data_IF_780066630069
#
_entry.id   IF_780066630069
#
_cell.length_a   1.000
_cell.length_b   1.000
_cell.length_c   1.000
_cell.angle_alpha   90.00
_cell.angle_beta   90.00
_cell.angle_gamma   90.00
#
_symmetry.space_group_name_H-M   'P 1'
#
loop_
_entity.id
_entity.type
_entity.pdbx_description
1 polymer ?
#
# COMPACT_ATOMS: atom_id res chain seq x y z
N UNK A 1 8.85 2.32 -21.10
CA UNK A 1 10.15 1.20 -21.73
C UNK A 1 10.17 0.36 -20.96
N UNK A 2 10.31 -1.06 -21.31
CA UNK A 2 10.36 -2.66 -20.40
C UNK A 2 8.92 -2.80 -19.53
N UNK A 3 8.19 -2.99 -21.04
CA UNK A 3 7.06 -3.84 -20.98
C UNK A 3 7.88 -5.74 -21.67
N UNK A 4 8.64 -6.05 -21.19
CA UNK A 4 9.42 -7.31 -21.93
C UNK A 4 8.25 -8.10 -21.11
N UNK A 5 7.74 -9.01 -21.40
CA UNK A 5 7.34 -10.09 -21.14
C UNK A 5 8.38 -10.95 -21.06
N UNK A 6 8.30 -11.04 -19.20
CA UNK A 6 9.26 -12.37 -18.53
C UNK A 6 8.58 -13.30 -19.04
N UNK A 7 9.33 -14.19 -19.65
CA UNK A 7 8.48 -15.54 -20.18
C UNK A 7 8.84 -16.19 -18.59
N UNK A 8 8.31 -17.24 -18.14
CA UNK A 8 8.71 -18.32 -17.34
C UNK A 8 9.81 -19.15 -17.73
N UNK A 9 11.12 -19.28 -17.18
CA UNK A 9 11.81 -20.27 -17.46
C UNK A 9 11.14 -21.58 -17.43
N UNK A 10 11.71 -22.23 -18.08
CA UNK A 10 11.31 -23.44 -18.95
C UNK A 10 11.50 -25.09 -18.09
N UNK A 11 10.58 -25.61 -17.03
CA UNK A 11 10.69 -26.14 -16.40
C UNK A 11 11.99 -27.16 -16.46
N UNK A 12 13.00 -27.51 -17.16
CA UNK A 12 14.02 -28.02 -17.60
C UNK A 12 15.02 -27.52 -17.86
N UNK A 13 15.17 -25.98 -17.35
CA UNK A 13 16.35 -25.61 -16.96
C UNK A 13 16.68 -25.58 -15.59
N UNK A 14 18.32 -26.12 -15.48
CA UNK A 14 18.05 -26.73 -14.21
C UNK A 14 18.48 -24.62 -13.45
N UNK A 15 18.37 -25.23 -11.68
CA UNK A 15 18.55 -24.27 -10.91
C UNK A 15 20.15 -24.04 -10.73
N UNK A 16 20.55 -22.94 -10.32
CA UNK A 16 22.07 -22.56 -11.10
C UNK A 16 22.47 -22.19 -8.89
N UNK A 17 21.90 -22.00 -8.27
CA UNK A 17 22.45 -21.79 -6.59
C UNK A 17 22.00 -22.86 -5.51
N UNK A 18 20.27 -23.44 -6.01
CA UNK A 18 19.40 -24.19 -5.63
C UNK A 18 19.50 -25.34 -6.21
N UNK A 19 19.66 -26.89 -5.70
CA UNK A 19 19.51 -28.20 -6.01
C UNK A 19 18.61 -28.45 -6.91
N UNK A 20 17.02 -27.70 -6.40
CA UNK A 20 15.59 -27.90 -6.93
C UNK A 20 15.22 -26.55 -6.92
N UNK A 21 14.24 -26.44 -7.80
CA UNK A 21 13.17 -25.38 -7.49
C UNK A 21 11.86 -25.84 -6.64
N UNK A 22 12.53 -26.26 -5.20
CA UNK A 22 11.13 -26.86 -3.98
C UNK A 22 11.61 -26.24 -2.84
N UNK A 23 10.70 -25.90 -1.95
CA UNK A 23 10.69 -26.21 -0.59
C UNK A 23 11.84 -26.78 0.10
N UNK A 24 12.46 -28.26 -0.05
CA UNK A 24 13.22 -28.30 0.79
C UNK A 24 14.64 -28.12 -0.05
N UNK A 25 14.66 -27.29 -0.97
CA UNK A 25 16.36 -27.11 -1.65
C UNK A 25 16.10 -25.78 -0.68
N UNK A 26 15.38 -24.98 -0.88
CA UNK A 26 15.50 -23.58 -0.16
C UNK A 26 15.84 -23.80 1.26
N UNK A 27 15.11 -24.91 1.47
CA UNK A 27 15.11 -24.69 3.44
C UNK A 27 16.77 -25.50 3.59
N UNK A 28 17.04 -26.18 2.90
CA UNK A 28 18.67 -26.35 2.54
C UNK A 28 19.59 -25.74 2.42
N UNK A 29 19.30 -24.62 1.31
CA UNK A 29 20.09 -23.70 1.01
C UNK A 29 20.01 -22.93 2.28
N UNK A 30 19.06 -22.39 3.42
CA UNK A 30 18.80 -21.77 3.92
C UNK A 30 19.97 -22.17 5.40
N UNK A 31 19.86 -23.66 5.48
CA UNK A 31 20.78 -24.20 6.43
C UNK A 31 22.16 -24.30 6.40
N UNK A 32 22.05 -25.16 5.45
CA UNK A 32 23.92 -25.17 4.92
C UNK A 32 24.46 -24.79 4.30
N UNK A 33 23.96 -23.40 3.60
CA UNK A 33 24.83 -21.96 3.01
C UNK A 33 25.02 -20.79 4.42
N UNK A 34 24.56 -21.47 4.94
CA UNK A 34 24.24 -20.60 6.68
C UNK A 34 23.90 -18.77 6.06
N UNK A 35 22.23 -19.03 5.20
CA UNK A 35 22.09 -17.40 5.15
C UNK A 35 22.05 -16.57 6.12
N UNK A 36 21.69 -15.71 6.14
CA UNK A 36 21.98 -14.29 7.08
C UNK A 36 20.61 -13.29 6.56
N UNK A 37 20.85 -13.07 5.42
CA UNK A 37 20.19 -11.95 5.22
C UNK A 37 19.01 -12.02 4.59
N UNK A 38 17.89 -12.17 4.66
CA UNK A 38 16.57 -12.75 4.35
C UNK A 38 16.12 -11.03 4.50
N UNK A 39 15.95 -10.72 2.78
CA UNK A 39 14.87 -9.17 2.43
C UNK A 39 13.40 -10.27 1.98
N UNK A 40 12.08 -9.29 3.24
CA UNK A 40 10.93 -9.96 2.61
C UNK A 40 10.22 -8.52 2.44
N UNK A 41 9.38 -8.80 1.44
CA UNK A 41 8.44 -7.64 0.09
C UNK A 41 7.16 -8.26 0.78
N UNK A 42 6.47 -7.86 1.47
CA UNK A 42 5.19 -7.83 1.50
C UNK A 42 3.84 -6.99 0.76
N UNK A 43 2.80 -7.53 0.85
CA UNK A 43 1.37 -6.65 0.14
C UNK A 43 0.39 -7.43 1.23
N UNK A 44 -0.93 -6.75 0.53
CA UNK A 44 -2.18 -6.68 1.07
C UNK A 44 -2.35 -8.38 1.38
N UNK A 45 -1.94 -8.99 0.79
CA UNK A 45 -2.88 -10.96 0.47
C UNK A 45 -1.88 -11.53 1.60
N UNK A 46 -1.27 -10.51 2.70
CA UNK A 46 -0.78 -11.49 3.59
C UNK A 46 -1.79 -11.19 4.99
N UNK A 47 -2.77 -10.13 4.63
CA UNK A 47 -3.46 -9.84 5.98
C UNK A 47 -4.83 -9.89 5.76
N UNK A 48 -5.56 -11.08 4.35
CA UNK A 48 -6.57 -11.16 4.26
C UNK A 48 -7.18 -12.39 5.42
N UNK A 49 -6.73 -13.26 5.53
CA UNK A 49 -6.82 -14.03 6.93
C UNK A 49 -6.85 -13.54 7.94
N UNK A 50 -6.27 -12.16 8.40
CA UNK A 50 -6.77 -11.53 9.55
C UNK A 50 -8.20 -10.84 9.15
N UNK A 51 -8.90 -10.94 8.53
CA UNK A 51 -9.86 -10.56 7.72
C UNK A 51 -10.36 -9.56 7.21
N UNK A 52 -9.09 -8.49 7.27
CA UNK A 52 -8.88 -7.40 6.89
C UNK A 52 -9.31 -7.51 5.15
N UNK A 53 -10.30 -7.30 4.87
CA UNK A 53 -10.38 -6.63 3.07
C UNK A 53 -9.14 -6.28 2.10
N UNK A 54 -8.71 -6.72 1.08
CA UNK A 54 -7.11 -6.34 0.48
C UNK A 54 -8.57 -4.65 -0.39
N UNK A 55 -7.74 -4.03 -0.66
CA UNK A 55 -8.06 -2.90 -1.53
C UNK A 55 -8.68 -3.32 -2.47
N UNK A 56 -8.55 -4.34 -3.34
CA UNK A 56 -9.28 -4.61 -4.72
C UNK A 56 -10.26 -5.42 -5.30
N UNK A 57 -10.70 -6.93 -4.01
CA UNK A 57 -11.36 -7.86 -4.53
C UNK A 57 -12.33 -7.59 -5.18
N UNK A 58 -13.50 -8.50 -5.68
CA UNK A 58 -14.38 -8.07 -6.42
C UNK A 58 -15.58 -8.16 -4.84
N UNK A 59 -16.56 -7.49 -4.77
CA UNK A 59 -17.71 -7.75 -3.95
C UNK A 59 -17.06 -7.37 -2.10
N UNK A 60 -15.86 -7.99 -1.70
CA UNK A 60 -15.27 -8.21 -0.81
C UNK A 60 -14.27 -6.78 -0.47
N UNK A 61 -13.59 -6.31 -1.35
CA UNK A 61 -12.51 -5.41 -0.84
C UNK A 61 -12.69 -3.91 -0.90
N UNK A 62 -12.26 -3.27 -0.46
CA UNK A 62 -12.25 -2.11 0.54
C UNK A 62 -13.26 -0.71 -0.63
N UNK A 63 -12.82 -0.86 -1.60
CA UNK A 63 -13.04 -0.12 -2.54
C UNK A 63 -14.96 -0.49 -3.11
N UNK A 64 -15.11 -1.80 -2.94
CA UNK A 64 -16.47 -2.33 -3.60
C UNK A 64 -17.46 -1.34 -2.12
N UNK A 65 -17.27 -1.73 -1.00
CA UNK A 65 -17.69 -1.09 0.36
C UNK A 65 -17.93 0.66 0.30
N UNK A 66 -16.91 1.06 -0.55
CA UNK A 66 -16.90 2.54 -0.66
C UNK A 66 -17.81 3.58 -1.46
N UNK A 67 -18.68 2.43 -2.46
CA UNK A 67 -19.94 3.03 -3.22
C UNK A 67 -20.94 3.81 -2.61
N UNK A 68 -20.69 4.10 -0.87
CA UNK A 68 -21.83 4.99 -0.34
C UNK A 68 -20.93 6.27 -0.01
N UNK A 69 -19.80 6.77 -0.53
CA UNK A 69 -19.15 7.66 -0.38
C UNK A 69 -19.39 8.68 -1.47
N UNK A 70 -19.68 8.50 -2.36
CA UNK A 70 -19.97 8.74 -3.95
C UNK A 70 -19.06 9.89 -4.25
N UNK A 71 -17.69 8.83 -4.50
CA UNK A 71 -16.63 9.03 -5.19
C UNK A 71 -16.48 8.88 -6.43
N UNK A 72 -15.84 9.75 -6.67
CA UNK A 72 -15.45 9.61 -8.65
C UNK A 72 -14.82 8.64 -9.35
N UNK A 73 -14.34 7.52 -8.68
CA UNK A 73 -13.48 6.76 -8.43
C UNK A 73 -12.97 6.01 -6.95
N UNK A 74 -13.23 4.50 -6.81
CA UNK A 74 -12.44 4.43 -5.38
C UNK A 74 -11.41 4.60 -4.62
N UNK A 75 -10.30 4.76 -5.70
CA UNK A 75 -8.88 4.94 -4.80
C UNK A 75 -9.21 6.63 -4.60
N UNK A 76 -10.36 7.55 -4.88
CA UNK A 76 -10.18 9.06 -4.71
C UNK A 76 -10.00 8.97 -3.09
N UNK A 77 -10.60 8.02 -1.99
CA UNK A 77 -9.86 8.81 -1.33
C UNK A 77 -8.94 8.41 -0.44
N UNK A 78 -7.88 7.85 -0.86
CA UNK A 78 -6.44 7.83 -1.06
C UNK A 78 -5.71 8.79 -2.30
N UNK A 79 -6.58 9.89 -2.31
CA UNK A 79 -5.86 10.50 -3.49
C UNK A 79 -5.46 11.83 -2.83
N UNK A 80 -4.27 12.54 -2.44
CA UNK A 80 -3.91 13.72 -2.27
C UNK A 80 -4.83 15.18 -2.57
N UNK A 81 -5.27 15.22 -3.84
CA UNK A 81 -5.57 15.91 -4.91
C UNK A 81 -6.88 15.95 -4.05
N UNK A 82 -7.70 14.82 -4.24
CA UNK A 82 -8.58 14.61 -3.23
C UNK A 82 -9.13 14.97 -2.13
N UNK A 83 -8.04 14.61 -1.43
CA UNK A 83 -8.42 14.92 -0.10
C UNK A 83 -8.02 16.61 0.51
N UNK A 84 -7.50 17.15 -0.18
CA UNK A 84 -7.06 18.35 -0.04
C UNK A 84 -8.59 19.26 -0.22
N UNK A 85 -9.36 18.64 -1.03
CA UNK A 85 -10.55 19.01 -1.53
C UNK A 85 -11.23 19.16 -0.75
N UNK A 86 -11.58 17.78 -0.47
CA UNK A 86 -12.39 16.44 0.40
C UNK A 86 -12.30 16.30 1.38
N UNK A 87 -11.34 15.98 2.48
CA UNK A 87 -10.82 15.27 3.41
C UNK A 87 -12.37 14.08 3.99
N UNK A 88 -13.43 14.99 4.11
CA UNK A 88 -14.14 13.69 5.10
C UNK A 88 -14.73 12.68 4.76
N UNK A 89 -14.37 12.23 3.10
CA UNK A 89 -14.41 10.61 3.16
C UNK A 89 -13.57 9.52 3.75
N UNK A 90 -12.21 10.17 3.53
CA UNK A 90 -11.09 10.07 4.35
C UNK A 90 -11.23 9.25 6.10
N UNK A 91 -11.42 10.57 6.90
CA UNK A 91 -11.72 10.63 7.68
C UNK A 91 -12.75 10.11 8.67
N UNK A 92 -14.01 9.61 7.65
CA UNK A 92 -14.94 8.88 7.76
C UNK A 92 -14.46 6.86 7.79
N UNK A 93 -13.59 7.00 6.90
CA UNK A 93 -13.04 5.54 6.59
C UNK A 93 -12.24 5.56 7.62
N UNK A 94 -11.16 6.42 7.90
CA UNK A 94 -9.82 5.84 8.89
C UNK A 94 -10.45 4.95 10.16
N UNK A 95 -11.82 5.67 10.79
CA UNK A 95 -12.23 4.79 11.60
C UNK A 95 -12.74 3.16 11.51
N UNK A 96 -13.08 2.92 10.22
CA UNK A 96 -12.86 1.30 10.51
C UNK A 96 -11.49 0.92 10.24
N UNK A 97 -10.39 1.92 9.52
CA UNK A 97 -8.92 1.38 9.10
C UNK A 97 -8.15 1.16 10.15
N UNK A 98 -8.81 1.85 11.48
CA UNK A 98 -7.60 2.29 12.58
C UNK A 98 -7.15 0.64 13.38
N UNK A 99 -5.90 0.61 13.28
CA UNK A 99 -4.89 -0.40 13.90
C UNK A 99 -6.05 -1.22 15.72
N UNK A 100 -6.13 -2.26 15.64
CA UNK A 100 -6.10 -3.37 16.69
C UNK A 100 -7.20 -3.68 17.20
N UNK A 101 -7.85 -3.65 15.51
CA UNK A 101 -8.69 -4.69 15.98
C UNK A 101 -8.96 -6.12 15.11
N UNK A 102 -7.75 -6.00 14.56
CA UNK A 102 -7.31 -7.11 13.67
C UNK A 102 -6.18 -8.03 14.24
N UNK A 103 -6.23 -9.16 14.72
CA UNK A 103 -4.85 -9.95 14.88
C UNK A 103 -3.75 -10.36 13.63
N UNK A 104 -2.47 -10.30 14.05
CA UNK A 104 -2.02 -10.97 12.94
C UNK A 104 -1.77 -12.32 12.52
N UNK A 105 -1.36 -12.31 11.28
CA UNK A 105 -1.47 -13.68 10.27
C UNK A 105 -0.15 -14.54 10.88
N UNK A 106 -0.36 -15.76 10.08
CA UNK A 106 0.70 -16.63 10.40
C UNK A 106 1.93 -16.13 10.21
N UNK A 107 1.37 -15.72 8.58
CA UNK A 107 2.94 -14.94 7.72
C UNK A 107 3.34 -14.34 8.52
N UNK A 108 2.64 -12.98 9.42
CA UNK A 108 3.16 -11.88 10.13
C UNK A 108 3.74 -12.68 11.32
N UNK A 109 3.72 -13.42 11.83
CA UNK A 109 4.56 -14.48 12.75
C UNK A 109 5.80 -14.98 12.41
N UNK A 110 5.78 -15.26 11.36
CA UNK A 110 7.11 -15.87 10.34
C UNK A 110 8.02 -14.71 10.56
N UNK A 111 7.28 -13.85 9.95
CA UNK A 111 8.31 -12.21 9.84
C UNK A 111 9.02 -12.04 11.42
N UNK A 112 8.29 -12.40 11.95
CA UNK A 112 9.07 -12.10 13.54
C UNK A 112 10.02 -13.07 14.00
N UNK A 113 9.77 -14.74 13.37
CA UNK A 113 10.39 -15.57 13.48
C UNK A 113 11.73 -15.61 12.64
N UNK A 114 11.36 -15.41 11.94
CA UNK A 114 13.01 -14.64 10.92
C UNK A 114 13.81 -13.22 11.75
N UNK A 115 13.32 -12.39 12.29
CA UNK A 115 13.76 -11.47 13.04
C UNK A 115 14.30 -12.40 14.16
N UNK A 116 13.71 -13.22 14.84
CA UNK A 116 14.31 -13.89 16.36
C UNK A 116 15.67 -14.63 15.90
N UNK A 117 15.23 -15.44 15.26
CA UNK A 117 16.75 -16.22 14.68
C UNK A 117 17.71 -15.67 14.03
N UNK A 118 18.06 -14.38 13.89
CA UNK A 118 18.60 -13.57 13.41
C UNK A 118 19.15 -13.10 11.65
N UNK A 119 18.22 -13.88 11.04
CA UNK A 119 17.96 -14.01 9.87
C UNK A 119 17.35 -12.98 8.46
N UNK A 120 16.56 -12.07 9.66
CA UNK A 120 15.37 -10.81 9.00
C UNK A 120 16.73 -9.73 8.75
N UNK A 121 16.80 -9.55 7.28
CA UNK A 121 17.76 -8.39 6.99
C UNK A 121 17.04 -6.98 6.87
N UNK A 122 15.57 -7.26 6.33
CA UNK A 122 14.27 -5.99 6.27
C UNK A 122 13.43 -6.84 5.59
N UNK A 123 12.35 -5.94 6.28
CA UNK A 123 10.71 -6.23 5.78
C UNK A 123 10.28 -4.96 4.88
N UNK A 124 10.35 -4.89 4.29
CA UNK A 124 9.03 -3.93 3.12
C UNK A 124 7.92 -4.48 2.65
N UNK A 125 7.05 -3.33 3.46
CA UNK A 125 5.30 -3.79 3.38
C UNK A 125 4.92 -2.77 2.40
N UNK A 126 4.40 -3.29 1.72
CA UNK A 126 2.31 -2.17 0.97
C UNK A 126 1.64 -1.93 2.21
N UNK A 127 1.56 -2.75 3.22
CA UNK A 127 0.48 -2.62 4.03
C UNK A 127 0.73 -1.39 5.32
N UNK A 128 -0.52 -1.18 5.71
CA UNK A 128 -0.82 -0.11 6.26
C UNK A 128 -1.17 -0.03 7.76
N UNK A 129 -1.56 -1.55 7.56
CA UNK A 129 -2.59 -2.21 9.11
C UNK A 129 -1.82 -2.40 10.61
N UNK A 130 -0.16 -2.29 9.87
CA UNK A 130 0.54 -2.65 11.59
C UNK A 130 0.89 -3.59 11.83
N UNK A 131 0.13 -4.68 11.15
CA UNK A 131 0.26 -6.31 11.37
C UNK A 131 1.61 -6.65 12.02
N UNK A 132 2.43 -6.27 11.19
CA UNK A 132 3.94 -6.61 11.26
C UNK A 132 4.20 -5.94 13.01
N UNK A 133 3.85 -5.13 12.90
CA UNK A 133 4.63 -4.21 14.58
C UNK A 133 3.92 -5.14 15.25
N UNK A 134 2.56 -5.39 15.30
CA UNK A 134 1.66 -5.96 16.48
C UNK A 134 2.06 -7.79 16.07
N UNK A 135 2.55 -7.68 15.48
CA UNK A 135 3.77 -9.52 15.31
C UNK A 135 4.93 -9.55 16.11
N UNK A 136 5.01 -8.10 16.40
CA UNK A 136 6.35 -7.63 17.28
C UNK A 136 7.43 -7.41 16.76
N UNK A 137 7.71 -7.21 15.42
CA UNK A 137 8.41 -6.98 14.07
C UNK A 137 8.98 -5.63 14.89
N UNK A 138 10.13 -5.53 14.98
CA UNK A 138 10.93 -3.94 15.48
C UNK A 138 10.88 -3.12 14.51
N UNK A 139 10.68 -1.83 14.62
CA UNK A 139 9.76 -0.80 13.76
C UNK A 139 11.18 -0.73 12.57
N UNK A 140 12.65 -0.66 12.99
CA UNK A 140 13.86 -0.20 12.29
C UNK A 140 13.96 -1.66 11.16
N UNK A 141 13.62 -2.73 11.39
CA UNK A 141 13.00 -3.79 10.62
C UNK A 141 12.35 -3.33 9.82
N UNK A 142 11.63 -2.79 9.92
CA UNK A 142 10.23 -2.45 8.56
C UNK A 142 10.44 -1.44 7.96
N UNK A 143 10.25 -1.77 6.96
CA UNK A 143 10.06 -0.26 5.60
C UNK A 143 8.61 -0.41 5.24
N UNK A 144 7.87 0.84 5.78
CA UNK A 144 6.13 0.94 5.33
C UNK A 144 6.07 1.79 4.23
N UNK A 145 6.41 1.20 3.08
CA UNK A 145 6.93 2.04 2.21
C UNK A 145 5.61 2.63 1.67
N UNK A 146 4.44 2.22 1.91
CA UNK A 146 3.10 3.17 1.93
C UNK A 146 2.49 3.90 2.97
N UNK A 147 3.27 3.88 4.12
CA UNK A 147 3.56 4.85 5.62
C UNK A 147 2.42 4.07 6.18
N UNK A 148 1.93 4.10 7.66
CA UNK A 148 1.22 3.72 8.65
C UNK A 148 0.43 4.53 9.34
N UNK A 149 -0.46 3.99 9.88
CA UNK A 149 -1.31 4.60 10.95
C UNK A 149 0.25 5.16 12.21
N UNK A 150 1.22 4.91 12.51
CA UNK A 150 1.65 4.49 14.03
C UNK A 150 2.07 6.53 14.15
N UNK A 151 2.48 6.80 12.92
CA UNK A 151 2.34 8.47 13.11
C UNK A 151 1.39 9.45 12.36
N UNK A 152 1.35 10.71 12.15
CA UNK A 152 0.61 11.36 11.73
C UNK A 152 1.14 12.91 11.49
N UNK A 153 1.12 14.14 10.56
CA UNK A 153 1.71 14.85 10.59
C UNK A 153 0.91 15.75 9.81
N UNK A 154 0.78 17.32 9.64
CA UNK A 154 -0.02 18.19 8.80
C UNK A 154 1.11 18.03 7.21
N UNK A 155 0.11 17.76 5.68
CA UNK A 155 0.22 17.66 4.67
C UNK A 155 1.19 18.61 4.37
N UNK A 156 0.95 20.06 4.91
CA UNK A 156 1.54 21.22 4.10
C UNK A 156 3.24 21.55 4.90
N UNK A 157 3.39 21.59 5.84
CA UNK A 157 4.47 22.04 6.93
C UNK A 157 4.94 20.73 7.49
N UNK A 158 4.12 19.19 7.42
CA UNK A 158 5.18 18.08 7.74
C UNK A 158 5.18 17.95 9.72
N UNK A 159 4.58 19.36 10.31
CA UNK A 159 4.59 19.06 11.80
C UNK A 159 4.10 17.92 12.41
N UNK A 160 4.49 16.89 12.88
CA UNK A 160 3.94 16.02 13.78
C UNK A 160 2.79 16.28 14.87
N UNK A 161 1.60 15.19 14.83
CA UNK A 161 0.35 15.99 15.22
C UNK A 161 0.39 14.50 16.38
N UNK A 162 0.29 14.94 17.52
CA UNK A 162 -0.10 13.75 19.01
C UNK A 162 -0.97 13.38 18.36
N UNK A 163 -0.82 11.86 18.98
CA UNK A 163 -1.00 10.85 18.42
C UNK A 163 -3.21 10.02 19.13
N UNK A 164 -3.02 10.74 20.62
CA UNK A 164 -3.99 11.02 21.44
C UNK A 164 -5.42 12.41 20.71
N UNK A 165 -4.71 13.23 20.12
CA UNK A 165 -5.68 14.27 18.91
C UNK A 165 -6.35 13.34 17.91
N UNK A 166 -5.00 12.88 17.38
CA UNK A 166 -5.68 12.09 15.58
C UNK A 166 -6.73 11.05 16.25
N UNK A 167 -6.15 9.90 17.38
CA UNK A 167 -7.38 8.75 17.84
C UNK A 167 -8.59 9.77 18.20
N UNK A 168 -8.72 10.66 18.70
CA UNK A 168 -9.97 11.81 19.20
C UNK A 168 -10.47 12.09 17.69
N UNK A 169 -9.88 12.69 17.02
CA UNK A 169 -10.34 13.08 15.57
C UNK A 169 -11.59 12.07 14.86
N UNK A 170 -10.51 11.01 14.82
CA UNK A 170 -11.03 9.65 14.01
C UNK A 170 -11.94 9.49 14.52
N UNK A 171 -12.25 8.80 15.87
CA UNK A 171 -13.24 8.64 16.28
C UNK A 171 -14.56 9.91 16.62
N UNK A 172 -14.39 10.94 16.50
CA UNK A 172 -15.39 12.42 16.04
C UNK A 172 -15.86 12.42 14.89
N UNK A 173 -15.09 11.33 13.90
CA UNK A 173 -14.89 11.61 12.47
C UNK A 173 -14.66 13.04 12.07
N UNK A 174 -13.89 14.05 12.80
CA UNK A 174 -13.60 15.15 12.72
C UNK A 174 -12.12 15.72 11.55
N UNK A 175 -12.15 16.51 10.87
CA UNK A 175 -10.68 16.80 10.10
C UNK A 175 -10.00 17.89 10.80
N UNK A 176 -8.85 16.84 11.79
CA UNK A 176 -7.76 17.62 12.54
C UNK A 176 -6.66 19.12 11.45
N UNK A 177 -6.81 19.60 12.43
CA UNK A 177 -5.97 20.95 11.23
C UNK A 177 -4.71 20.87 12.12
N UNK A 178 -3.43 21.82 11.55
CA UNK A 178 -2.17 21.66 12.24
C UNK A 178 -1.90 22.83 13.43
N UNK A 179 -1.69 22.18 14.26
CA UNK A 179 -1.51 22.76 15.80
C UNK A 179 -0.66 24.46 15.61
N UNK A 180 0.58 24.75 14.27
CA UNK A 180 0.76 25.58 13.86
C UNK A 180 -0.17 26.52 13.38
N UNK A 181 -0.58 27.56 14.11
CA UNK A 181 -1.64 28.46 13.53
C UNK A 181 -1.45 28.97 12.41
N UNK A 182 -0.05 29.83 12.21
CA UNK A 182 0.29 30.32 10.75
C UNK A 182 0.04 29.24 9.41
N UNK A 183 0.27 27.88 9.95
CA UNK A 183 -0.42 26.89 9.06
C UNK A 183 -1.75 26.54 8.44
N UNK A 184 -2.45 26.62 9.53
CA UNK A 184 -3.60 25.73 9.58
C UNK A 184 -3.85 24.57 8.78
N UNK A 185 -3.09 23.82 8.27
CA UNK A 185 -3.22 22.98 7.37
C UNK A 185 -3.47 21.74 7.80
N UNK A 186 -4.48 20.95 6.36
CA UNK A 186 -5.05 19.32 7.03
C UNK A 186 -3.78 18.70 7.73
N UNK A 187 -4.18 17.74 8.65
CA UNK A 187 -3.63 16.68 8.98
C UNK A 187 -3.98 15.51 8.74
N UNK A 188 -2.71 14.46 8.29
CA UNK A 188 -3.30 12.82 8.41
C UNK A 188 -2.62 11.80 8.48
N UNK A 189 -2.85 10.51 9.33
CA UNK A 189 -2.08 9.65 9.27
C UNK A 189 -0.45 9.71 8.04
N UNK A 190 0.43 9.28 8.38
CA UNK A 190 1.42 9.10 7.56
C UNK A 190 1.62 7.66 6.59
N UNK A 191 0.08 7.87 5.91
CA UNK A 191 -0.05 6.62 5.09
C UNK A 191 0.62 7.51 3.94
N UNK A 192 0.82 6.75 2.66
CA UNK A 192 1.49 7.45 1.93
C UNK A 192 -0.27 7.23 0.64
N UNK A 193 -0.90 8.78 -0.04
CA UNK A 193 -1.87 8.69 -0.74
C UNK A 193 -1.16 8.89 -2.30
N UNK A 194 -2.50 8.67 -3.29
CA UNK A 194 -1.70 8.98 -4.69
C UNK A 194 -1.49 10.13 -4.83
N UNK A 195 -0.01 10.44 -5.57
CA UNK A 195 0.25 11.80 -5.75
C UNK A 195 1.06 11.87 -4.91
N UNK A 196 1.63 11.68 -3.35
CA UNK A 196 2.57 11.49 -2.24
C UNK A 196 4.06 11.08 -3.35
N UNK A 197 4.97 11.18 -2.57
CA UNK A 197 6.62 10.58 -2.32
C UNK A 197 5.95 9.68 -1.24
N UNK A 198 6.61 8.43 -1.63
CA UNK A 198 7.29 7.13 -0.70
C UNK A 198 7.86 7.85 0.48
N UNK A 199 8.16 7.00 1.63
CA UNK A 199 8.81 7.75 2.58
C UNK A 199 10.22 7.18 2.55
N UNK A 200 10.91 8.73 3.38
CA UNK A 200 12.59 8.32 2.92
C UNK A 200 13.19 7.09 3.36
N UNK A 201 12.97 7.08 3.79
CA UNK A 201 12.79 4.95 4.54
C UNK A 201 12.79 4.21 3.10
N UNK A 202 11.81 4.25 2.27
CA UNK A 202 12.11 3.35 1.46
C UNK A 202 13.12 3.78 0.70
N UNK A 203 13.51 5.09 -0.16
CA UNK A 203 14.21 5.39 -0.85
C UNK A 203 16.20 5.35 -0.40
N UNK A 204 16.27 5.63 1.07
CA UNK A 204 17.26 5.17 1.60
C UNK A 204 17.52 3.55 1.70
N UNK A 205 16.43 2.46 1.86
CA UNK A 205 16.24 1.25 1.66
C UNK A 205 16.30 0.42 0.35
N UNK A 206 16.37 0.85 -0.63
CA UNK A 206 16.03 -0.09 -1.56
C UNK A 206 16.61 -0.19 -2.42
N UNK A 207 17.94 -0.18 -2.11
CA UNK A 207 19.17 -1.24 -2.58
C UNK A 207 19.23 -2.10 -1.72
N UNK A 208 19.26 -2.27 -0.47
CA UNK A 208 19.36 -3.07 0.51
C UNK A 208 19.06 -5.19 -0.20
N UNK A 209 18.09 -5.14 -1.11
CA UNK A 209 17.97 -6.14 -1.58
C UNK A 209 19.08 -6.74 -2.06
N UNK A 210 19.87 -5.81 -2.79
CA UNK A 210 21.49 -6.31 -3.84
C UNK A 210 21.94 -6.88 -2.39
N UNK A 211 21.80 -7.15 -1.17
CA UNK A 211 22.78 -7.48 -0.46
C UNK A 211 22.11 -8.84 0.46
N UNK A 212 21.09 -9.21 -0.23
CA UNK A 212 20.39 -10.09 0.52
C UNK A 212 21.35 -11.61 -0.28
N UNK A 213 20.92 -12.56 0.74
CA UNK A 213 21.43 -14.01 0.43
C UNK A 213 19.92 -14.80 0.43
N UNK A 214 18.96 -14.27 0.37
CA UNK A 214 17.23 -14.58 0.26
C UNK A 214 16.53 -13.63 -0.11
N UNK A 215 15.61 -13.52 -1.04
CA UNK A 215 14.27 -12.68 -0.69
C UNK A 215 12.96 -13.65 -1.03
N UNK A 216 12.30 -13.52 -0.09
CA UNK A 216 10.58 -13.94 -0.17
C UNK A 216 9.78 -12.52 -0.04
N UNK A 217 8.84 -12.67 -1.29
CA UNK A 217 7.83 -11.93 -1.45
C UNK A 217 6.58 -12.88 -1.36
N UNK A 218 5.91 -11.96 -0.91
CA UNK A 218 4.11 -12.72 -0.21
C UNK A 218 3.26 -11.81 -0.43
N UNK A 219 2.19 -12.37 -0.99
CA UNK A 219 0.71 -11.49 -0.73
C UNK A 219 0.80 -10.24 -1.32
N UNK A 220 1.34 -10.21 -2.80
CA UNK A 220 1.65 -8.71 -3.47
C UNK A 220 1.34 -8.62 -4.67
N UNK A 221 0.38 -8.07 -5.32
CA UNK A 221 0.62 -8.08 -7.12
C UNK A 221 1.58 -7.47 -7.97
N UNK A 222 2.26 -6.67 -7.09
CA UNK A 222 3.63 -6.06 -7.35
C UNK A 222 3.15 -4.92 -8.72
N UNK A 223 2.04 -4.95 -8.79
CA UNK A 223 1.72 -3.75 -10.01
C UNK A 223 1.73 -1.65 -9.28
N UNK A 224 2.22 -1.98 -8.44
CA UNK A 224 2.12 -0.15 -7.87
C UNK A 224 3.79 -0.12 -7.58
N UNK A 225 4.27 1.06 -8.20
CA UNK A 225 5.41 1.34 -8.29
C UNK A 225 5.83 2.82 -7.29
N UNK A 226 7.03 2.74 -6.61
CA UNK A 226 8.69 2.42 -7.04
C UNK A 226 8.32 0.52 -6.19
N UNK A 227 7.54 -0.43 -5.52
CA UNK A 227 7.59 -1.10 -4.49
C UNK A 227 7.73 -1.99 -5.62
N UNK A 228 7.36 -2.25 -6.66
CA UNK A 228 6.88 -3.27 -7.83
C UNK A 228 8.61 -3.47 -8.49
N UNK A 229 9.12 -3.11 -8.46
CA UNK A 229 10.57 -2.77 -8.59
C UNK A 229 11.37 -3.58 -7.68
N UNK A 230 11.00 -3.82 -6.28
CA UNK A 230 11.88 -4.36 -5.44
C UNK A 230 12.95 -5.44 -5.70
N UNK A 231 11.68 -6.53 -6.39
CA UNK A 231 12.58 -7.71 -6.61
C UNK A 231 13.79 -7.71 -7.64
N UNK A 232 13.97 -6.59 -8.43
CA UNK A 232 14.62 -6.17 -9.27
C UNK A 232 15.87 -6.17 -8.91
N UNK A 233 16.05 -5.63 -7.72
CA UNK A 233 17.61 -5.34 -7.09
C UNK A 233 18.12 -6.32 -6.42
N UNK A 234 17.37 -7.48 -6.07
CA UNK A 234 18.05 -8.85 -6.06
C UNK A 234 19.09 -9.22 -6.89
N UNK A 235 20.07 -10.00 -6.69
CA UNK A 235 21.44 -10.14 -7.40
C UNK A 235 20.36 -11.43 -8.32
N UNK A 236 21.28 -11.46 -9.67
CA UNK A 236 20.54 -12.40 -10.19
C UNK A 236 20.54 -14.14 -9.91
N UNK A 237 22.13 -13.81 -9.18
CA UNK A 237 22.11 -15.39 -8.69
C UNK A 237 21.19 -15.82 -7.24
N UNK A 238 21.15 -14.91 -6.74
CA UNK A 238 20.10 -14.87 -5.14
C UNK A 238 18.93 -15.64 -5.25
N UNK A 239 18.46 -16.53 -4.94
CA UNK A 239 16.97 -17.12 -4.84
C UNK A 239 15.99 -16.29 -4.45
N UNK A 240 14.83 -16.50 -5.04
CA UNK A 240 13.85 -15.74 -4.87
C UNK A 240 12.55 -16.44 -4.87
N UNK A 241 11.71 -16.40 -3.45
CA UNK A 241 10.93 -17.20 -3.51
C UNK A 241 9.26 -16.56 -3.57
N UNK A 242 8.18 -16.56 -4.00
CA UNK A 242 6.88 -15.94 -4.36
C UNK A 242 5.97 -16.98 -3.05
N UNK A 243 5.49 -16.53 -2.56
CA UNK A 243 4.22 -17.00 -1.64
C UNK A 243 3.07 -16.16 -2.14
N UNK A 244 2.38 -16.78 -2.92
CA UNK A 244 0.73 -16.30 -3.80
C UNK A 244 -0.14 -16.51 -4.17
N UNK A 245 -1.35 -15.63 -4.32
CA UNK A 245 -2.03 -16.57 -5.28
C UNK A 245 -2.37 -17.19 -6.58
N UNK A 246 -1.36 -16.00 -7.26
CA UNK A 246 -0.77 -16.08 -8.80
C UNK A 246 0.61 -15.66 -8.73
N UNK A 247 1.68 -15.83 -10.05
CA UNK A 247 2.31 -15.13 -10.28
C UNK A 247 2.64 -13.60 -10.29
N UNK A 248 3.16 -13.26 -9.76
CA UNK A 248 3.44 -11.45 -10.16
C UNK A 248 4.60 -11.01 -10.78
N UNK A 249 4.60 -9.73 -11.07
CA UNK A 249 6.33 -9.35 -12.30
C UNK A 249 6.99 -9.95 -12.70
N UNK A 250 8.21 -10.19 -12.56
CA UNK A 250 8.81 -10.87 -13.42
C UNK A 250 9.45 -12.38 -12.56
N UNK A 251 8.18 -12.51 -11.48
CA UNK A 251 8.69 -14.13 -10.62
C UNK A 251 8.49 -15.33 -11.44
N UNK A 252 9.54 -16.25 -11.29
CA UNK A 252 9.96 -17.35 -12.36
C UNK A 252 10.35 -17.18 -13.37
N UNK A 253 10.90 -16.23 -13.82
CA UNK A 253 11.67 -15.83 -14.98
C UNK A 253 13.20 -15.96 -14.58
N UNK A 254 13.70 -16.21 -13.27
CA UNK A 254 15.14 -16.31 -13.32
C UNK A 254 15.25 -18.65 -12.30
N UNK A 255 16.37 -18.66 -12.88
CA UNK A 255 16.68 -20.15 -12.69
C UNK A 255 16.24 -20.75 -11.38
N UNK A 256 16.60 -19.73 -9.92
CA UNK A 256 16.62 -20.02 -9.06
C UNK A 256 15.11 -19.62 -8.46
N UNK A 257 14.39 -18.94 -9.07
CA UNK A 257 12.73 -18.50 -8.29
C UNK A 257 12.13 -19.88 -8.35
N UNK A 258 11.57 -19.61 -7.17
CA UNK A 258 10.54 -20.59 -6.37
C UNK A 258 9.33 -20.09 -5.99
N UNK A 259 8.11 -20.74 -7.09
CA UNK A 259 6.71 -19.93 -7.24
C UNK A 259 6.41 -21.24 -6.25
N UNK A 260 5.30 -21.00 -5.11
CA UNK A 260 4.34 -21.42 -4.12
C UNK A 260 2.96 -20.57 -4.31
N UNK A 261 2.27 -21.27 -5.02
CA UNK A 261 1.14 -20.60 -5.80
C UNK A 261 -0.26 -21.09 -4.77
N UNK A 262 -0.72 -19.92 -4.00
CA UNK A 262 -1.70 -20.90 -3.04
C UNK A 262 -1.72 -19.52 -1.79
N UNK A 263 -2.46 -20.07 -0.88
CA UNK A 263 -2.38 -19.39 0.74
C UNK A 263 -1.38 -18.96 1.18
N UNK A 264 -1.48 -17.50 1.62
CA UNK A 264 0.42 -17.04 2.26
C UNK A 264 0.63 -17.89 3.52
N UNK A 265 -0.51 -18.26 4.35
CA UNK A 265 -0.63 -18.97 6.31
C UNK A 265 -0.11 -20.52 5.33
N UNK A 266 -1.05 -21.26 4.27
CA UNK A 266 -0.33 -22.26 4.05
C UNK A 266 0.97 -22.86 3.48
N UNK A 267 1.84 -21.43 2.03
CA UNK A 267 2.74 -21.77 2.38
C UNK A 267 3.98 -21.84 3.34
N UNK A 268 3.79 -20.49 3.97
CA UNK A 268 4.66 -20.21 5.11
C UNK A 268 4.84 -21.31 6.39
N UNK A 269 3.56 -21.90 6.15
CA UNK A 269 3.66 -23.46 7.24
C UNK A 269 4.36 -24.63 6.46
N UNK A 270 4.33 -24.68 5.59
CA UNK A 270 5.18 -25.60 4.56
C UNK A 270 6.52 -25.39 4.46
N UNK A 271 6.88 -23.60 4.20
CA UNK A 271 8.46 -23.65 4.40
C UNK A 271 8.54 -23.46 5.89
N UNK A 272 8.00 -23.16 7.01
CA UNK A 272 8.52 -23.64 8.38
C UNK A 272 8.71 -25.12 8.66
N UNK A 273 7.71 -25.62 7.85
CA UNK A 273 7.57 -27.40 7.98
C UNK A 273 9.27 -27.99 7.70
N UNK A 274 9.13 -27.72 6.15
CA UNK A 274 10.62 -27.82 5.93
C UNK A 274 11.69 -27.49 6.51
N UNK A 275 12.11 -26.08 7.01
CA UNK A 275 12.87 -25.56 8.07
C UNK A 275 12.56 -26.39 9.51
N UNK A 276 11.84 -27.16 9.75
CA UNK A 276 11.72 -27.57 11.27
C UNK A 276 10.82 -26.54 12.41
N UNK A 277 10.52 -26.01 12.24
CA UNK A 277 10.32 -24.37 12.53
C UNK A 277 8.66 -24.12 13.04
N UNK A 278 7.97 -25.42 12.71
CA UNK A 278 6.42 -25.48 12.48
C UNK A 278 5.77 -25.06 13.81
N UNK A 279 6.09 -25.79 14.38
CA UNK A 279 5.52 -25.88 15.85
C UNK A 279 6.15 -24.50 16.72
N UNK A 280 7.47 -23.54 16.73
CA UNK A 280 7.57 -22.87 16.87
C UNK A 280 7.01 -21.64 16.77
N UNK A 281 6.80 -21.49 15.46
CA UNK A 281 5.65 -20.59 14.11
C UNK A 281 4.33 -20.58 14.80
N UNK A 282 3.65 -21.96 15.23
CA UNK A 282 2.71 -21.83 15.65
C UNK A 282 2.48 -21.49 17.31
N UNK A 283 3.71 -21.88 17.93
CA UNK A 283 3.03 -21.37 19.31
C UNK A 283 3.55 -19.98 19.27
N UNK A 284 4.12 -19.04 18.57
CA UNK A 284 4.35 -17.71 18.56
C UNK A 284 2.95 -16.92 18.29
N UNK A 285 2.52 -17.63 17.23
CA UNK A 285 1.16 -17.10 16.21
C UNK A 285 0.59 -17.26 17.90
N UNK A 286 -0.07 -18.47 18.33
CA UNK A 286 -0.86 -18.49 19.86
C UNK A 286 -0.39 -17.72 20.53
N UNK A 287 0.44 -17.01 20.86
CA UNK A 287 0.98 -16.20 21.61
C UNK A 287 0.13 -14.89 21.47
N UNK A 288 -0.04 -14.71 20.33
CA UNK A 288 -1.23 -13.23 19.20
C UNK A 288 -2.37 -13.50 20.01
N UNK A 289 -2.94 -14.35 20.15
CA UNK A 289 -3.88 -14.45 20.81
C UNK A 289 -4.28 -13.40 22.17
N UNK A 290 -5.50 -12.83 21.30
CA UNK A 290 -6.04 -11.86 22.31
C UNK A 290 -6.37 -12.16 23.58
N UNK A 291 -6.23 -11.57 24.69
CA UNK A 291 -6.62 -12.91 26.06
C UNK A 291 -8.14 -12.74 26.39
N UNK A 292 -8.53 -13.97 26.85
CA UNK A 292 -10.07 -13.72 27.03
C UNK A 292 -10.84 -12.30 27.92
N UNK A 293 -9.85 -11.29 28.17
CA UNK A 293 -10.22 -9.86 28.55
C UNK A 293 -10.21 -9.04 27.36
N UNK A 294 -9.17 -9.16 26.69
CA UNK A 294 -9.44 -8.05 25.35
C UNK A 294 -10.64 -8.58 23.97
N UNK A 295 -10.71 -9.84 24.41
CA UNK A 295 -11.92 -10.12 23.21
C UNK A 295 -13.36 -9.43 23.95
N UNK A 296 -13.28 -9.11 24.88
CA UNK A 296 -14.72 -8.55 25.18
C UNK A 296 -14.52 -7.38 24.53
N UNK A 297 -13.42 -6.45 24.76
CA UNK A 297 -13.89 -5.06 24.54
C UNK A 297 -13.30 -4.72 22.71
N UNK A 298 -13.36 -5.80 22.22
CA UNK A 298 -13.00 -5.59 20.48
C UNK A 298 -14.28 -6.76 19.48
N UNK A 299 -14.73 -7.15 20.49
CA UNK A 299 -16.16 -7.59 19.57
C UNK A 299 -17.14 -6.65 19.60
N UNK A 300 -17.38 -5.59 19.13
CA UNK A 300 -18.34 -5.31 17.92
C UNK A 300 -19.28 -6.77 17.74
N UNK A 301 -20.73 -6.99 17.91
CA UNK A 301 -20.58 -8.24 17.33
C UNK A 301 -20.71 -8.20 16.01
N UNK A 302 -20.26 -9.17 15.32
CA UNK A 302 -20.47 -9.19 13.31
C UNK A 302 -21.79 -9.50 13.22
N UNK A 303 -22.32 -7.89 12.76
CA UNK A 303 -23.70 -7.75 12.19
C UNK A 303 -24.32 -9.01 11.70
N UNK A 304 -25.67 -9.71 11.78
CA UNK A 304 -26.22 -10.72 10.76
C UNK A 304 -26.86 -9.47 9.77
N UNK A 305 -26.76 -10.56 8.62
CA UNK A 305 -27.53 -9.70 7.05
C UNK A 305 -28.67 -8.84 7.85
N UNK A 306 -29.64 -9.52 8.42
CA UNK A 306 -30.65 -9.08 8.90
C UNK A 306 -30.32 -7.53 9.63
N UNK A 307 -29.50 -7.38 10.93
CA UNK A 307 -29.10 -6.45 11.60
C UNK A 307 -28.56 -5.47 11.03
N UNK A 308 -27.90 -5.52 9.72
CA UNK A 308 -27.04 -4.69 8.79
C UNK A 308 -28.18 -4.33 7.81
N UNK A 309 -29.37 -4.80 7.48
CA UNK A 309 -30.48 -4.36 6.68
C UNK A 309 -31.37 -3.61 7.82
N UNK A 310 -31.22 -3.48 8.93
CA UNK A 310 -31.73 -2.52 9.93
C UNK A 310 -31.25 -1.49 10.02
N UNK A 311 -30.04 -1.31 10.45
CA UNK A 311 -29.23 -0.29 10.61
C UNK A 311 -29.23 0.47 9.02
N UNK A 312 -29.42 -0.12 8.27
CA UNK A 312 -29.19 0.78 6.91
C UNK A 312 -30.78 1.50 6.48
N UNK A 313 -31.59 1.00 6.99
CA UNK A 313 -33.35 0.99 7.36
C UNK A 313 -33.26 2.69 7.97
N UNK A 314 -32.50 2.62 9.26
CA UNK A 314 -32.38 3.12 10.45
C UNK A 314 -31.81 4.28 10.50
N UNK A 315 -30.21 4.40 9.15
CA UNK A 315 -29.35 5.04 8.69
C UNK A 315 -30.52 5.80 7.78
N UNK A 316 -30.84 5.38 6.81
CA UNK A 316 -31.41 5.93 5.51
C UNK A 316 -32.78 6.62 5.94
N UNK A 317 -33.37 5.86 7.21
CA UNK A 317 -34.72 7.10 7.90
C UNK A 317 -33.40 8.52 8.39
N UNK A 318 -32.95 8.39 9.29
CA UNK A 318 -31.97 9.56 9.76
C UNK A 318 -31.82 10.32 8.54
N UNK A 319 -30.90 9.68 7.44
CA UNK A 319 -30.73 10.67 6.55
C UNK A 319 -31.73 11.46 5.49
N UNK A 320 -33.22 10.69 5.18
CA UNK A 320 -34.24 11.30 5.45
C UNK A 320 -34.91 12.43 5.44
N UNK A 321 -34.58 12.44 7.42
CA UNK A 321 -35.11 13.21 8.53
C UNK A 321 -34.16 14.31 8.26
N UNK A 322 -33.05 14.48 8.21
CA UNK A 322 -32.29 15.42 7.94
C UNK A 322 -32.27 16.31 6.53
N UNK A 323 -32.96 15.62 5.40
CA UNK A 323 -32.66 16.08 4.30
C UNK A 323 -33.95 16.84 4.20
N UNK A 324 -35.12 16.43 4.90
CA UNK A 324 -36.45 17.09 5.71
C UNK A 324 -35.72 18.08 6.53
N UNK A 325 -35.13 18.65 7.02
CA UNK A 325 -34.93 19.08 8.24
C UNK A 325 -33.87 20.55 7.36
N UNK A 326 -33.36 19.62 6.37
CA UNK A 326 -32.27 20.87 5.45
C UNK A 326 -32.69 21.67 4.68
N UNK A 327 -34.29 21.02 4.41
CA UNK A 327 -35.34 21.67 3.02
C UNK A 327 -36.23 22.54 3.85
N UNK A 328 -36.36 22.52 5.28
CA UNK A 328 -37.19 22.80 6.09
C UNK A 328 -36.67 24.88 6.45
N UNK A 329 -35.32 23.91 6.82
CA UNK A 329 -34.36 25.09 7.03
C UNK A 329 -33.90 26.14 5.91
N UNK A 330 -33.89 25.75 4.76
CA UNK A 330 -33.36 26.82 3.70
C UNK A 330 -34.91 27.45 3.32
N UNK A 331 -35.91 26.84 3.24
CA UNK A 331 -37.47 27.47 3.34
C UNK A 331 -37.58 28.39 3.74
N UNK A 332 -37.29 28.03 4.93
CA UNK A 332 -37.10 29.29 6.41
C UNK A 332 -36.42 30.35 6.70
N UNK A 333 -34.93 30.19 5.98
CA UNK A 333 -33.91 31.18 5.31
C UNK A 333 -34.65 32.00 4.22
N UNK A 334 -35.39 30.96 3.36
CA UNK A 334 -35.74 32.38 2.34
C UNK A 334 -36.31 32.93 2.76
N UNK A 335 -37.52 32.11 3.12
CA UNK A 335 -39.30 32.84 4.12
C UNK A 335 -38.84 34.54 4.55
N UNK A 336 -37.41 34.17 5.49
CA UNK A 336 -36.79 35.23 6.21
C UNK A 336 -36.09 36.62 5.20
N UNK A 337 -35.44 35.98 4.28
CA UNK A 337 -34.69 36.92 3.18
C UNK A 337 -35.87 37.61 2.26
N UNK A 338 -37.01 36.77 1.97
CA UNK A 338 -38.10 37.33 1.06
C UNK A 338 -38.37 38.83 1.81
N UNK A 339 -38.61 38.97 3.49
CA UNK A 339 -39.25 39.81 4.27
C UNK A 339 -38.65 40.69 4.31
N UNK A 340 -37.34 40.79 4.55
CA UNK A 340 -36.55 41.73 4.82
C UNK A 340 -36.15 42.62 3.86
N UNK A 341 -37.26 42.39 2.05
CA UNK A 341 -36.62 43.24 1.20
C UNK A 341 -38.10 44.11 1.09
N UNK A 342 -39.03 44.06 1.96
CA UNK A 342 -40.13 44.43 1.50
C UNK A 342 -40.44 46.29 2.28
N UNK A 343 -39.42 47.53 1.72
CA UNK A 343 -40.97 49.09 2.15
C UNK A 343 -39.52 49.79 2.25
N UNK A 344 -39.56 51.34 1.98
CA UNK A 344 -39.76 51.58 0.37
C UNK A 344 -38.57 52.56 0.10
N UNK A 345 -38.13 52.95 -1.17
CA UNK A 345 -37.54 54.18 -1.71
C UNK A 345 -36.50 54.74 -1.75
N UNK A 346 -36.10 54.83 -3.08
CA UNK A 346 -35.76 56.22 -3.76
C UNK A 346 -35.30 55.91 -5.45
N UNK A 347 -36.00 56.60 -6.28
CA UNK A 347 -36.16 56.33 -7.61
C UNK A 347 -34.22 57.18 -7.89
N UNK A 348 -34.45 56.57 -9.33
CA UNK A 348 -33.62 57.38 -10.32
C UNK A 348 -33.71 56.53 -11.84
N UNK A 349 -34.02 57.39 -12.89
CA UNK A 349 -34.84 56.75 -14.27
C UNK A 349 -33.77 56.75 -14.95
N UNK A 350 -34.81 55.49 -15.85
CA UNK A 350 -34.16 55.27 -17.42
C UNK A 350 -34.02 56.25 -18.26
N UNK A 351 -32.95 56.08 -19.41
CA UNK A 351 -34.03 56.21 -20.99
C UNK A 351 -33.16 55.18 -21.64
N UNK A 352 -34.22 54.61 -22.75
CA UNK A 352 -34.46 53.06 -23.82
C UNK A 352 -33.62 53.58 -24.84
N UNK A 353 -33.42 52.23 -25.87
CA UNK A 353 -33.41 52.09 -26.92
C UNK A 353 -32.08 51.46 -27.39
N UNK A 354 -31.69 50.19 -28.23
CA UNK A 354 -32.65 49.65 -29.23
C UNK A 354 -31.99 48.04 -29.02
N UNK A 355 -33.11 47.16 -29.75
CA UNK A 355 -33.12 45.86 -30.18
C UNK A 355 -31.24 44.85 -30.77
N UNK A 356 -31.89 43.73 -30.02
CA UNK A 356 -31.99 42.78 -31.12
C UNK A 356 -32.44 41.18 -30.65
N UNK A 357 -33.65 41.04 -30.30
CA UNK A 357 -34.17 39.61 -30.53
C UNK A 357 -33.63 38.55 -31.28
N UNK A 358 -33.85 37.09 -31.26
CA UNK A 358 -34.70 36.21 -31.36
C UNK A 358 -34.20 34.70 -31.19
N UNK A 359 -35.05 33.34 -30.65
CA UNK A 359 -35.25 32.57 -29.78
C UNK A 359 -34.76 31.56 -29.72
N UNK A 360 -34.77 30.66 -28.64
CA UNK A 360 -35.16 29.21 -28.55
C UNK A 360 -36.29 28.15 -29.65
N UNK A 361 -36.20 27.01 -29.97
CA UNK A 361 -37.02 26.14 -29.22
C UNK A 361 -36.69 24.63 -29.62
N UNK A 362 -36.94 23.80 -28.58
CA UNK A 362 -36.86 22.09 -28.39
C UNK A 362 -37.54 21.57 -29.51
N UNK A 363 -36.84 20.28 -29.62
CA UNK A 363 -38.10 18.85 -29.80
C UNK A 363 -37.11 17.24 -29.15
N UNK A 364 -37.88 16.79 -28.85
CA UNK A 364 -37.11 15.13 -28.36
C UNK A 364 -37.62 14.32 -29.62
N UNK A 365 -37.51 13.35 -29.41
CA UNK A 365 -37.96 11.82 -29.46
C UNK A 365 -37.28 11.01 -31.23
N UNK A 366 -37.36 9.85 -31.00
CA UNK A 366 -37.34 8.67 -31.88
C UNK A 366 -36.73 8.28 -32.90
N UNK A 367 -35.88 7.26 -32.12
CA UNK A 367 -35.43 5.73 -33.56
C UNK A 367 -36.59 5.27 -34.17
N UNK A 368 -36.58 4.79 -35.03
CA UNK A 368 -36.28 3.30 -34.98
C UNK A 368 -35.42 2.54 -36.58
N UNK A 369 -35.01 1.47 -36.50
CA UNK A 369 -34.91 -0.09 -36.64
C UNK A 369 -34.76 0.27 -38.28
N UNK A 370 -33.90 -0.18 -39.14
CA UNK A 370 -33.88 -1.68 -39.87
C UNK A 370 -32.19 -2.08 -40.90
N UNK A 371 -31.91 -2.90 -40.83
CA UNK A 371 -31.12 -3.93 -41.41
C UNK A 371 -30.96 -3.38 -43.25
N UNK A 372 -29.34 -4.01 -43.71
CA UNK A 372 -29.11 -3.78 -44.78
C UNK A 372 -27.84 -4.51 -45.20
N UNK A 373 -27.87 -5.76 -45.95
CA UNK A 373 -26.38 -6.49 -45.81
C UNK A 373 -25.54 -5.64 -46.91
N UNK A 374 -24.21 -6.03 -47.03
CA UNK A 374 -23.57 -6.61 -47.91
C UNK A 374 -22.04 -6.63 -47.62
N UNK A 375 -20.67 -7.50 -47.88
CA UNK A 375 -19.78 -7.73 -48.23
C UNK A 375 -19.50 -7.26 -49.64
N UNK A 376 -18.70 -7.88 -50.46
CA UNK A 376 -17.29 -8.09 -50.41
C UNK A 376 -16.32 -7.17 -51.45
N UNK A 377 -14.93 -7.15 -50.74
CA UNK A 377 -13.80 -7.72 -51.78
C UNK A 377 -12.21 -6.97 -51.70
N UNK A 378 -11.34 -7.42 -51.21
CA UNK A 378 -10.26 -7.89 -51.58
C UNK A 378 -9.41 -6.98 -52.50
N UNK A 379 -8.25 -6.63 -52.36
CA UNK A 379 -6.70 -7.20 -53.11
C UNK A 379 -5.58 -6.32 -52.30
N UNK A 380 -4.94 -7.26 -51.66
CA UNK A 380 -3.72 -7.47 -52.23
C UNK A 380 -2.22 -7.11 -52.78
N UNK A 381 -1.44 -6.71 -52.40
CA UNK A 381 -0.01 -7.19 -53.19
C UNK A 381 1.26 -6.19 -52.89
N UNK A 382 1.43 -6.04 -51.93
CA UNK A 382 3.30 -6.36 -52.44
C UNK A 382 4.31 -5.27 -52.26
N UNK A 383 5.16 -5.30 -51.24
CA UNK A 383 6.74 -5.46 -51.80
C UNK A 383 7.44 -4.27 -52.54
N UNK A 384 8.36 -3.31 -51.93
CA UNK A 384 9.60 -3.55 -51.81
C UNK A 384 10.25 -2.64 -51.13
N UNK A 385 11.82 -2.87 -50.06
CA UNK A 385 12.78 -1.79 -50.21
C UNK A 385 13.56 -1.53 -51.55
N UNK A 386 14.26 -1.20 -51.39
CA UNK A 386 15.58 -1.06 -50.25
C UNK A 386 16.10 0.21 -50.33
N UNK A 387 17.47 -0.23 -48.91
CA UNK A 387 19.11 0.01 -48.83
C UNK A 387 19.24 1.76 -48.91
N UNK A 388 20.10 2.08 -47.79
CA UNK A 388 21.16 3.31 -47.35
C UNK A 388 21.89 3.00 -46.66
N UNK A 389 23.14 2.80 -46.91
CA UNK A 389 24.34 2.39 -45.99
C UNK A 389 25.03 3.92 -45.51
N UNK A 390 25.81 4.49 -44.39
CA UNK A 390 26.51 5.13 -44.07
C UNK A 390 26.87 4.78 -42.71
N UNK A 391 28.32 5.36 -42.69
CA UNK A 391 29.37 4.57 -41.48
C UNK A 391 30.00 5.18 -40.21
N UNK A 392 30.36 4.05 -39.55
CA UNK A 392 31.41 4.58 -38.65
C UNK A 392 32.05 5.97 -38.25
N UNK A 393 32.13 6.48 -37.12
CA UNK A 393 32.94 6.90 -36.35
C UNK A 393 33.22 6.76 -34.70
N UNK A 394 33.91 5.96 -34.43
CA UNK A 394 35.00 5.65 -33.40
C UNK A 394 35.68 7.14 -33.01
N UNK A 395 35.64 7.44 -31.59
CA UNK A 395 36.74 8.11 -30.42
C UNK A 395 37.14 7.71 -29.44
N UNK A 396 38.15 6.86 -29.21
CA UNK A 396 38.86 7.05 -28.26
C UNK A 396 39.10 8.22 -27.66
N UNK A 397 39.12 8.15 -26.03
CA UNK A 397 40.03 9.11 -25.42
C UNK A 397 40.65 8.11 -24.33
N UNK A 398 42.18 7.73 -23.85
CA UNK A 398 42.67 7.01 -22.86
C UNK A 398 43.00 8.56 -22.24
N UNK A 399 43.21 8.27 -20.79
CA UNK A 399 44.33 8.28 -20.26
C UNK A 399 45.14 9.64 -19.91
N UNK A 400 45.16 9.94 -18.53
CA UNK A 400 46.74 10.85 -17.70
C UNK A 400 46.27 10.54 -16.42
N UNK A 401 47.65 10.08 -16.21
CA UNK A 401 47.80 9.41 -14.67
C UNK A 401 48.33 10.91 -13.15
N UNK A 402 47.71 10.35 -12.36
CA UNK A 402 48.62 10.80 -11.37
C UNK A 402 48.85 9.68 -9.65
N UNK A 403 49.65 9.17 -9.78
CA UNK A 403 50.70 8.88 -8.60
C UNK A 403 51.09 9.68 -7.89
N UNK A 404 50.89 9.36 -6.42
CA UNK A 404 51.68 9.80 -5.33
C UNK A 404 51.44 9.20 -4.17
N UNK A 405 52.01 8.45 -3.77
CA UNK A 405 52.87 7.67 -2.87
C UNK A 405 52.80 8.86 -1.55
N UNK A 406 52.80 8.85 -0.35
CA UNK A 406 53.21 8.72 1.32
C UNK A 406 52.84 8.32 1.93
N UNK A 407 53.85 7.80 2.96
CA UNK A 407 53.46 6.79 3.99
C UNK A 407 52.99 7.34 5.51
N UNK A 408 52.67 6.64 5.97
CA UNK A 408 52.76 6.31 7.48
C UNK A 408 52.84 7.65 8.38
N UNK A 409 51.62 7.60 9.56
CA UNK A 409 51.71 7.57 11.08
C UNK A 409 50.37 8.04 11.88
N UNK A 410 50.20 7.20 12.29
CA UNK A 410 50.04 6.73 13.63
C UNK A 410 48.71 7.87 14.53
N UNK A 411 48.58 7.10 15.81
CA UNK A 411 48.13 7.30 17.18
C UNK A 411 47.20 8.53 17.00
N UNK A 412 45.46 8.26 17.53
CA UNK A 412 44.67 9.37 17.97
C UNK A 412 43.63 8.85 18.49
N UNK A 413 43.01 7.96 19.50
CA UNK A 413 42.60 7.15 20.29
C UNK A 413 41.38 8.26 20.63
N UNK A 414 39.98 7.91 20.30
CA UNK A 414 38.36 8.29 21.24
C UNK A 414 37.78 7.80 21.27
N UNK A 415 38.09 6.70 21.84
CA UNK A 415 36.64 5.92 22.22
C UNK A 415 35.84 6.34 23.50
N UNK A 416 34.57 6.98 22.95
CA UNK A 416 33.28 7.15 23.75
C UNK A 416 32.30 7.47 23.51
N UNK A 417 31.24 5.92 22.92
CA UNK A 417 30.16 6.04 23.13
C UNK A 417 29.50 4.70 22.94
N UNK A 418 29.79 3.79 24.19
CA UNK A 418 28.97 2.40 24.11
C UNK A 418 29.70 2.26 25.93
N UNK A 419 28.00 2.43 27.14
CA UNK A 419 28.33 1.84 27.67
C UNK A 419 27.77 0.38 27.98
N UNK A 420 28.56 -0.72 28.20
CA UNK A 420 28.15 -1.94 29.42
C UNK A 420 27.31 -3.01 28.90
N UNK A 421 27.42 -4.08 28.61
CA UNK A 421 27.30 -5.48 28.67
C UNK A 421 28.42 -6.02 29.31
N UNK A 422 27.63 -6.12 30.94
CA UNK A 422 28.31 -7.08 31.51
C UNK A 422 28.03 -8.30 31.68
N UNK A 423 28.53 -9.09 31.65
CA UNK A 423 29.09 -10.88 31.64
C UNK A 423 29.21 -11.44 32.72
N UNK A 424 28.82 -11.65 33.84
CA UNK A 424 29.19 -12.51 35.19
C UNK A 424 28.80 -13.45 35.12
N UNK A 425 29.29 -14.91 34.71
CA UNK A 425 28.80 -16.08 34.65
C UNK A 425 29.84 -16.42 35.36
N UNK A 426 29.02 -17.27 37.12
CA UNK A 426 29.75 -17.98 38.27
C UNK A 426 29.15 -19.40 38.29
N UNK A 427 29.38 -20.66 38.62
CA UNK A 427 29.11 -22.07 39.13
C UNK A 427 28.57 -22.01 40.23
N UNK A 428 27.76 -23.27 40.34
CA UNK A 428 27.89 -24.17 41.52
C UNK A 428 27.09 -24.44 42.64
N UNK A 429 26.12 -25.54 42.44
CA UNK A 429 25.66 -25.84 43.95
C UNK A 429 24.45 -25.27 44.18
N UNK A 430 22.73 -25.70 44.15
CA UNK A 430 22.27 -27.33 44.44
C UNK A 430 21.57 -27.81 43.60
#
# INVERSE_FOLDING_TARGET
>A
MGNESSVPVEDDVPPQTLESRTLESVAKYITERKVRRIVVMTGAGISTAAGIPDFRSPDTGLYANLARLNLPYAEAVFDISYFRNNPLPFYTLAHELYPGRYRPTVTHCFMKLLYDKGLLLKLFTQNIDCLEREAGVPGEMIVEAHGSFASQRCIECKTEFPDTMMKKAVQEREVPRCLRKTCNGLVKPDIVFFGEALPEAFHRNRTLPAAADLAIIMGTSLSVQPFASLPSYVREETPRILINLERVGGLGSRADDVLLLGECDAGVRKLADALGWLDELEDLWQRTTPSEHDQKEHQLPLKTRDEKLEEEVDQLTRDIDQTLKLSKDHHSWLGNHLKDNQQPGKKASVPLESALSVPLETSADAEPERHGQDKPSINTCDKRGPEGTYANTSKELSDENNTADLESKEDGNLSHVFPHIDTTREKSSL
#
